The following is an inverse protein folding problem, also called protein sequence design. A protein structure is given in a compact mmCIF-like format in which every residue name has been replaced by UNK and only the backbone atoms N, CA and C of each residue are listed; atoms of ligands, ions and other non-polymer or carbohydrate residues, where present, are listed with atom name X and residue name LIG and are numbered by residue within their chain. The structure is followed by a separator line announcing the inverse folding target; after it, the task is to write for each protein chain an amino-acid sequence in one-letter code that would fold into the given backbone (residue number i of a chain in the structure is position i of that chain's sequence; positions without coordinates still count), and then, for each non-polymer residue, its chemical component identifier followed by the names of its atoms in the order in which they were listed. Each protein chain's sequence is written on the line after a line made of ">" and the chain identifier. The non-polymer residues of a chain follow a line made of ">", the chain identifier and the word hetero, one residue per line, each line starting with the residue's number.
data_IF_994102602781
#
_entry.id   IF_994102602781
#
_cell.length_a   1.000
_cell.length_b   1.000
_cell.length_c   1.000
_cell.angle_alpha   90.00
_cell.angle_beta   90.00
_cell.angle_gamma   90.00
#
_symmetry.space_group_name_H-M   'P 1'
#
loop_
_entity.id
_entity.type
_entity.pdbx_description
1 polymer ?
#
# COMPACT_ATOMS: atom_id res chain seq x y z
N UNK A 1 22.18 -17.93 3.74
CA UNK A 1 20.71 -16.88 3.74
C UNK A 1 20.08 -16.91 2.70
N UNK A 2 18.67 -17.74 2.54
CA UNK A 2 18.02 -17.59 1.04
C UNK A 2 17.97 -16.23 0.39
N UNK A 3 18.16 -16.03 -0.76
CA UNK A 3 18.46 -14.66 -1.55
C UNK A 3 16.86 -15.22 -1.89
N UNK A 4 15.48 -14.24 -0.91
CA UNK A 4 13.82 -14.60 -1.33
C UNK A 4 14.12 -13.39 -2.50
N UNK A 5 13.39 -14.35 -3.69
CA UNK A 5 13.27 -13.54 -4.98
C UNK A 5 12.62 -12.29 -5.02
N UNK A 6 12.08 -11.26 -5.74
CA UNK A 6 11.06 -10.17 -5.16
C UNK A 6 9.77 -11.37 -5.66
N UNK A 7 9.57 -11.97 -6.69
CA UNK A 7 8.72 -12.74 -6.65
C UNK A 7 8.03 -13.41 -5.81
N UNK A 8 8.78 -14.19 -4.78
CA UNK A 8 8.36 -14.65 -3.48
C UNK A 8 7.95 -13.63 -2.60
N UNK A 9 8.76 -12.44 -2.23
CA UNK A 9 7.84 -11.23 -1.13
C UNK A 9 6.84 -10.47 -2.04
N UNK A 10 6.82 -10.82 -3.52
CA UNK A 10 5.15 -10.10 -4.02
C UNK A 10 4.01 -11.26 -3.36
N UNK A 11 4.43 -12.61 -3.93
CA UNK A 11 3.42 -13.44 -3.53
C UNK A 11 3.31 -13.42 -2.15
N UNK A 12 4.10 -13.67 -1.22
CA UNK A 12 3.65 -13.00 0.21
C UNK A 12 2.89 -12.21 0.59
N UNK A 13 3.68 -10.99 0.13
CA UNK A 13 2.80 -9.92 0.17
C UNK A 13 1.24 -9.21 -0.25
N UNK A 14 0.86 -10.18 -1.26
CA UNK A 14 -0.38 -10.23 -1.80
C UNK A 14 -1.25 -10.99 -0.82
N UNK A 15 -0.42 -12.20 -0.02
CA UNK A 15 -1.63 -13.23 0.52
C UNK A 15 -1.65 -12.19 2.08
N UNK A 16 -0.83 -11.14 2.51
CA UNK A 16 -1.07 -10.21 3.60
C UNK A 16 -2.04 -9.41 3.30
N UNK A 17 -2.06 -8.86 2.19
CA UNK A 17 -2.92 -7.78 1.23
C UNK A 17 -4.44 -7.57 2.06
N UNK A 18 -5.57 -8.60 1.92
CA UNK A 18 -6.53 -8.21 2.80
C UNK A 18 -6.49 -8.28 4.08
N UNK A 19 -6.03 -8.93 4.65
CA UNK A 19 -5.95 -8.41 6.76
C UNK A 19 -5.49 -7.32 6.30
N UNK A 20 -4.21 -6.57 5.40
CA UNK A 20 -3.54 -5.47 6.04
C UNK A 20 -4.77 -4.07 5.43
N UNK A 21 -5.35 -4.66 4.32
CA UNK A 21 -6.84 -3.28 4.00
C UNK A 21 -8.02 -3.84 5.30
N UNK A 22 -8.05 -4.95 5.81
CA UNK A 22 -9.40 -4.53 6.42
C UNK A 22 -8.76 -4.24 8.01
N UNK A 23 -7.23 -3.71 7.95
CA UNK A 23 -6.92 -3.25 9.17
C UNK A 23 -6.95 -1.22 9.11
N UNK A 24 -7.16 -1.37 7.75
CA UNK A 24 -6.67 0.24 7.39
C UNK A 24 -7.92 1.12 7.07
N UNK A 25 -8.87 0.31 6.11
CA UNK A 25 -10.26 0.32 6.37
C UNK A 25 -10.92 1.54 7.34
N UNK A 26 -10.95 0.92 8.85
CA UNK A 26 -11.49 1.34 9.81
C UNK A 26 -10.98 3.22 10.22
N UNK A 27 -9.64 3.16 9.58
CA UNK A 27 -8.77 4.28 9.67
C UNK A 27 -9.22 5.66 8.52
N UNK A 28 -9.60 4.98 7.32
CA UNK A 28 -9.85 5.81 6.27
C UNK A 28 -11.28 6.38 6.49
N UNK A 29 -12.37 5.23 6.95
CA UNK A 29 -13.65 5.91 7.82
C UNK A 29 -13.49 7.17 8.80
N UNK A 30 -12.70 6.59 9.77
CA UNK A 30 -13.00 7.70 11.16
C UNK A 30 -11.79 8.70 10.49
N UNK A 31 -11.17 8.73 9.83
CA UNK A 31 -10.76 10.28 9.33
C UNK A 31 -11.72 11.07 8.58
N UNK A 32 -12.35 10.61 7.52
CA UNK A 32 -13.26 10.50 6.94
C UNK A 32 -12.33 10.90 5.70
N UNK A 33 -11.58 9.68 5.37
CA UNK A 33 -10.59 10.26 4.34
C UNK A 33 -10.44 9.44 2.88
N UNK A 34 -10.79 10.65 1.93
CA UNK A 34 -11.49 10.48 0.84
C UNK A 34 -10.11 10.31 -0.40
N UNK A 35 -10.01 9.24 -0.94
CA UNK A 35 -9.17 8.65 -2.63
C UNK A 35 -9.65 9.78 -3.35
N UNK A 36 -8.92 11.22 -4.34
CA UNK A 36 -9.09 11.63 -4.93
C UNK A 36 -10.41 12.23 -5.52
N UNK A 37 -10.19 13.54 -6.29
CA UNK A 37 -11.48 14.32 -6.88
C UNK A 37 -12.68 14.79 -6.07
N UNK A 38 -13.28 15.28 -7.19
CA UNK A 38 -15.19 15.73 -6.95
C UNK A 38 -15.84 15.32 -5.96
N UNK A 39 -15.76 13.87 -6.20
CA UNK A 39 -16.79 12.86 -5.66
C UNK A 39 -16.82 12.55 -3.83
N UNK A 40 -15.27 12.95 -3.20
CA UNK A 40 -15.46 12.62 -2.05
C UNK A 40 -15.23 11.41 -1.47
N UNK A 41 -14.92 10.38 -2.45
CA UNK A 41 -15.17 8.86 -1.79
C UNK A 41 -14.26 8.30 -1.19
N UNK A 42 -14.97 8.19 0.40
CA UNK A 42 -13.94 6.96 1.07
C UNK A 42 -13.65 5.77 0.91
N UNK A 43 -12.74 5.33 0.50
CA UNK A 43 -12.26 3.77 -0.35
C UNK A 43 -13.27 2.85 0.60
N UNK A 44 -13.69 1.64 0.15
CA UNK A 44 -13.81 0.04 1.16
C UNK A 44 -12.96 -0.65 1.06
N UNK A 45 -12.76 -0.98 1.96
CA UNK A 45 -11.96 -2.55 2.02
C UNK A 45 -11.32 -3.64 0.84
N UNK A 46 -12.55 -3.48 -0.18
CA UNK A 46 -12.24 -4.04 -1.21
C UNK A 46 -11.37 -3.08 -2.20
N UNK A 47 -10.99 -2.20 -2.36
CA UNK A 47 -11.09 -0.84 -3.12
C UNK A 47 -9.37 -0.57 -2.68
N UNK A 48 -9.26 -0.21 -1.64
CA UNK A 48 -8.22 -0.94 -0.30
C UNK A 48 -6.94 -2.26 -0.77
N UNK A 49 -7.58 -3.16 -0.80
CA UNK A 49 -7.15 -4.21 -1.07
C UNK A 49 -6.91 -4.53 -2.73
N UNK A 50 -7.30 -3.71 -3.77
CA UNK A 50 -7.02 -3.50 -4.79
C UNK A 50 -6.08 -2.89 -5.03
N UNK A 51 -6.02 -1.70 -4.50
CA UNK A 51 -5.05 -0.63 -4.43
C UNK A 51 -3.66 -1.02 -4.05
N UNK A 52 -3.41 -1.86 -2.51
CA UNK A 52 -2.41 -2.44 -2.56
C UNK A 52 -2.12 -3.80 -3.74
N UNK A 53 -2.89 -4.20 -3.92
CA UNK A 53 -2.50 -5.43 -5.28
C UNK A 53 -1.72 -4.56 -6.37
N UNK A 54 -2.17 -3.77 -7.15
CA UNK A 54 -1.36 -3.26 -8.16
C UNK A 54 -0.24 -2.67 -7.29
N UNK A 55 -0.28 -1.59 -6.67
CA UNK A 55 0.62 -1.26 -5.99
C UNK A 55 2.52 -2.33 -5.91
N UNK A 56 1.90 -3.62 -5.39
CA UNK A 56 2.27 -4.37 -5.25
C UNK A 56 2.97 -4.85 -7.03
N UNK A 57 2.44 -5.08 -7.57
CA UNK A 57 2.92 -5.57 -8.88
C UNK A 57 3.65 -5.05 -9.40
N UNK A 58 3.88 -3.24 -9.62
CA UNK A 58 4.57 -2.12 -9.13
C UNK A 58 5.74 -2.50 -8.58
N UNK A 59 5.88 -3.11 -8.16
CA UNK A 59 7.35 -3.29 -7.32
C UNK A 59 8.68 -3.55 -8.03
N UNK A 60 9.24 -3.09 -8.06
CA UNK A 60 10.78 -3.79 -8.30
C UNK A 60 11.83 -4.21 -7.92
N UNK A 61 12.74 -4.22 -8.11
CA UNK A 61 14.26 -4.54 -7.53
C UNK A 61 15.58 -3.28 -7.02
N UNK A 62 14.64 -2.28 -7.12
CA UNK A 62 15.15 -1.21 -7.67
C UNK A 62 14.93 0.18 -6.22
N UNK A 63 15.12 0.87 -5.60
CA UNK A 63 15.30 1.45 -4.58
C UNK A 63 14.24 2.54 -4.58
N UNK A 64 12.82 2.47 -4.50
CA UNK A 64 11.92 2.99 -4.70
C UNK A 64 10.75 2.88 -3.77
N UNK A 65 10.45 3.86 -2.96
CA UNK A 65 8.82 3.95 -2.72
C UNK A 65 7.63 4.54 -4.14
N UNK A 66 7.16 4.02 -3.94
CA UNK A 66 5.73 4.33 -4.77
C UNK A 66 4.03 4.18 -4.13
N UNK A 67 3.35 4.89 -3.97
CA UNK A 67 1.95 5.43 -3.22
C UNK A 67 1.20 5.99 -4.02
N UNK A 68 -0.30 5.67 -3.68
CA UNK A 68 -1.35 6.45 -3.65
C UNK A 68 -2.43 6.65 -2.77
N UNK A 69 -3.32 7.63 -2.32
CA UNK A 69 -4.71 7.72 -1.12
C UNK A 69 -3.48 7.89 0.26
N UNK A 70 -2.35 7.59 0.45
CA UNK A 70 -1.79 7.44 1.54
C UNK A 70 -1.60 5.83 2.01
N UNK A 71 -1.71 5.01 1.02
CA UNK A 71 -0.80 3.39 0.87
C UNK A 71 0.15 3.49 0.47
N UNK A 72 1.51 3.16 0.66
CA UNK A 72 2.58 2.99 0.02
C UNK A 72 3.18 1.42 -0.29
N UNK A 73 3.96 1.36 -1.38
CA UNK A 73 5.14 0.25 -1.19
C UNK A 73 6.16 0.68 -1.59
N UNK A 74 7.27 -0.21 -0.84
CA UNK A 74 8.55 0.16 -0.95
C UNK A 74 9.65 -1.32 -0.99
N UNK A 75 10.65 -0.83 -1.86
CA UNK A 75 11.94 -1.48 -1.91
C UNK A 75 13.17 -0.84 -1.53
N UNK A 76 13.78 -1.78 -0.85
CA UNK A 76 15.12 -1.09 -0.51
C UNK A 76 16.38 -2.35 -0.63
N UNK A 77 16.43 -2.42 -1.85
CA UNK A 77 17.75 -3.16 -2.11
C UNK A 77 19.08 -3.41 -1.24
N UNK A 78 19.09 -2.31 -0.99
CA UNK A 78 20.46 -2.18 0.31
C UNK A 78 20.30 -3.07 1.14
N UNK A 79 18.86 -2.68 1.93
CA UNK A 79 18.77 -3.51 3.20
C UNK A 79 18.06 -4.78 2.99
N UNK A 80 18.23 -5.19 2.30
CA UNK A 80 17.12 -6.21 1.41
C UNK A 80 15.87 -6.41 1.62
N UNK A 81 14.86 -4.77 2.33
CA UNK A 81 13.66 -5.00 2.90
C UNK A 81 12.67 -4.74 1.56
N UNK A 82 11.26 -5.25 1.80
CA UNK A 82 10.05 -4.72 1.02
C UNK A 82 8.64 -4.62 1.66
N UNK A 83 7.75 -3.90 1.42
CA UNK A 83 6.63 -3.74 2.43
C UNK A 83 5.84 -3.40 2.15
N UNK A 84 4.73 -3.12 2.80
CA UNK A 84 3.85 -2.21 2.72
C UNK A 84 3.15 -1.53 3.95
N UNK A 85 3.16 -0.10 3.63
CA UNK A 85 2.96 0.74 5.08
C UNK A 85 1.73 2.10 4.94
N UNK A 86 0.93 2.58 5.52
CA UNK A 86 0.18 3.53 5.43
C UNK A 86 0.77 4.76 6.12
N UNK A 87 0.94 5.96 5.45
CA UNK A 87 1.20 7.04 5.77
C UNK A 87 0.05 7.80 5.80
N UNK A 88 -0.10 8.68 7.25
CA UNK A 88 -1.02 9.57 6.99
C UNK A 88 -0.41 11.01 6.87
N UNK A 89 -0.29 11.67 6.08
CA UNK A 89 0.54 12.67 5.47
C UNK A 89 -0.39 14.44 6.00
N UNK A 90 -0.30 15.41 6.76
CA UNK A 90 -0.73 16.51 7.09
C UNK A 90 -1.59 17.38 5.98
N UNK A 91 -0.97 17.10 4.40
CA UNK A 91 -1.43 17.75 3.19
C UNK A 91 -1.96 16.73 2.87
N UNK A 92 -3.59 16.89 2.64
CA UNK A 92 -4.20 16.03 1.68
C UNK A 92 -5.62 17.13 1.26
N UNK A 93 -5.89 18.46 0.75
CA UNK A 93 -6.63 19.51 -0.40
C UNK A 93 -7.46 20.02 1.20
N UNK A 94 -6.60 21.57 1.58
CA UNK A 94 -7.82 22.05 1.74
C UNK A 94 -8.34 22.74 0.62
#
# INVERSE_FOLDING_TARGET
>A
MARMKLLDVKKELRERAPVFAARVAPIYRLLGWAWGGADHHIPNEKEICETILHLIDYMDDVDHTNGTGGLWVYSHADEKTFGIYMAIEENCYR
#
